data_IF_954278035425
#
_entry.id   IF_954278035425
#
_cell.length_a   1.000
_cell.length_b   1.000
_cell.length_c   1.000
_cell.angle_alpha   90.00
_cell.angle_beta   90.00
_cell.angle_gamma   90.00
#
_symmetry.space_group_name_H-M   'P 1'
#
loop_
_entity.id
_entity.type
_entity.pdbx_description
1 polymer ?
#
# COMPACT_ATOMS: atom_id res chain seq x y z
N UNK A 1 -3.61 8.37 17.21
CA UNK A 1 -4.15 8.04 16.12
C UNK A 1 -4.90 6.68 15.98
N UNK A 2 -3.97 5.91 15.12
CA UNK A 2 -4.14 4.42 15.03
C UNK A 2 -4.95 3.59 16.41
N UNK A 3 -3.58 3.70 17.58
CA UNK A 3 -4.04 3.30 18.75
C UNK A 3 -5.56 3.86 19.57
N UNK A 4 -6.21 4.41 19.27
CA UNK A 4 -7.41 4.89 19.85
C UNK A 4 -8.12 4.70 19.30
N UNK A 5 -7.96 4.31 17.76
CA UNK A 5 -9.69 3.61 17.13
C UNK A 5 -9.59 2.00 17.25
N UNK A 6 -8.13 1.92 17.49
CA UNK A 6 -8.25 0.38 17.98
C UNK A 6 -9.00 0.32 19.39
N UNK A 7 -8.28 0.97 20.34
CA UNK A 7 -8.53 1.07 21.88
C UNK A 7 -10.18 2.08 21.99
N UNK A 8 -10.61 2.24 21.37
CA UNK A 8 -11.95 2.50 21.60
C UNK A 8 -13.61 2.09 20.36
N UNK A 9 -12.85 0.93 19.95
CA UNK A 9 -13.20 0.19 18.92
C UNK A 9 -14.15 0.79 17.53
N UNK A 10 -13.51 2.00 17.14
CA UNK A 10 -13.77 2.76 16.13
C UNK A 10 -13.12 1.63 14.99
N UNK A 11 -12.59 1.14 14.95
CA UNK A 11 -11.21 -0.06 13.54
C UNK A 11 -10.69 -0.60 14.50
N UNK A 12 -10.43 -1.71 14.49
CA UNK A 12 -9.56 -2.74 14.45
C UNK A 12 -8.57 -3.11 13.67
N UNK A 13 -8.40 -2.70 12.56
CA UNK A 13 -7.18 -3.46 11.70
C UNK A 13 -6.61 -2.84 11.81
N UNK A 14 -5.50 -2.53 12.74
CA UNK A 14 -4.53 -1.72 12.97
C UNK A 14 -3.95 -2.48 14.41
N UNK A 15 -2.63 -2.70 14.21
CA UNK A 15 -2.03 -3.27 15.48
C UNK A 15 -1.94 -2.16 16.76
N UNK A 16 -2.59 -2.47 18.08
CA UNK A 16 -1.73 -1.93 19.04
C UNK A 16 -0.69 -1.50 19.33
N UNK A 17 -0.11 -0.20 19.74
CA UNK A 17 1.17 0.32 20.16
C UNK A 17 0.79 0.30 21.60
N UNK A 18 1.76 -0.39 22.22
CA UNK A 18 1.71 -0.67 23.74
C UNK A 18 2.81 -0.16 24.58
N UNK A 19 4.22 0.43 23.74
CA UNK A 19 4.93 1.04 24.04
C UNK A 19 5.86 1.97 23.00
N UNK A 20 6.67 2.83 23.71
CA UNK A 20 7.87 3.44 23.08
C UNK A 20 9.42 3.60 23.83
N UNK A 21 9.99 3.70 22.95
CA UNK A 21 11.45 3.59 23.91
C UNK A 21 12.88 4.78 23.15
N UNK A 22 13.46 5.33 23.76
CA UNK A 22 14.98 5.69 22.86
C UNK A 22 15.43 4.65 23.27
N UNK A 23 16.22 4.70 22.07
CA UNK A 23 17.22 3.43 22.41
C UNK A 23 18.46 3.91 21.56
N UNK A 24 19.70 3.52 21.87
CA UNK A 24 21.00 3.81 21.25
C UNK A 24 20.82 2.70 19.95
N UNK A 25 21.35 3.63 18.75
CA UNK A 25 20.88 2.75 17.67
C UNK A 25 22.06 2.85 16.55
N UNK A 26 22.56 1.96 15.72
CA UNK A 26 23.43 1.47 14.34
C UNK A 26 22.83 2.22 13.48
N UNK A 27 23.25 3.08 12.55
CA UNK A 27 23.47 3.77 11.15
C UNK A 27 23.08 2.77 10.31
N UNK A 28 21.99 3.34 9.34
CA UNK A 28 21.69 2.78 7.97
C UNK A 28 21.78 3.34 6.94
N UNK A 29 22.85 3.02 5.89
CA UNK A 29 23.38 3.82 4.93
C UNK A 29 21.49 3.50 3.57
N UNK A 30 21.15 4.92 3.56
CA UNK A 30 20.15 5.37 2.41
C UNK A 30 21.40 5.76 1.41
N UNK A 31 20.79 5.38 -0.09
CA UNK A 31 20.95 5.68 -1.33
C UNK A 31 20.41 7.15 -1.76
N UNK A 32 20.95 8.31 -1.60
CA UNK A 32 21.02 9.29 -1.90
C UNK A 32 20.68 9.82 -3.66
N UNK A 33 21.66 8.47 -4.30
CA UNK A 33 21.50 9.17 -5.78
C UNK A 33 20.11 8.44 -6.59
N UNK A 34 19.52 7.40 -5.99
CA UNK A 34 17.90 6.97 -6.13
C UNK A 34 17.35 8.41 -6.07
N UNK A 35 16.93 9.16 -4.85
CA UNK A 35 16.43 10.38 -4.96
C UNK A 35 16.66 11.84 -5.65
N UNK A 36 17.39 11.50 -6.67
CA UNK A 36 18.11 12.23 -7.69
C UNK A 36 18.52 13.65 -6.88
N UNK A 37 19.21 13.38 -6.30
CA UNK A 37 20.17 14.27 -5.33
C UNK A 37 19.32 14.91 -4.79
N UNK A 38 18.01 15.20 -4.67
CA UNK A 38 17.64 16.24 -3.51
C UNK A 38 18.13 16.58 -2.29
N UNK A 39 18.42 18.04 -2.45
CA UNK A 39 19.20 18.51 -0.87
C UNK A 39 18.41 18.40 0.43
N UNK A 40 17.20 17.98 0.20
CA UNK A 40 16.16 17.93 1.70
C UNK A 40 16.00 16.71 2.23
N UNK A 41 16.16 15.66 1.07
CA UNK A 41 16.20 14.15 1.23
C UNK A 41 17.72 14.16 2.04
N UNK A 42 18.79 14.32 1.04
CA UNK A 42 20.31 14.68 1.66
C UNK A 42 20.34 15.04 3.25
N UNK A 43 19.72 15.71 3.27
CA UNK A 43 19.80 16.51 4.56
C UNK A 43 19.06 15.39 5.67
N UNK A 44 18.14 15.28 5.27
CA UNK A 44 17.45 14.15 6.03
C UNK A 44 17.88 12.68 6.56
N UNK A 45 19.02 12.19 5.66
CA UNK A 45 19.72 10.92 5.62
C UNK A 45 20.64 11.49 6.02
N UNK A 46 21.55 12.42 6.52
CA UNK A 46 22.89 13.02 6.97
C UNK A 46 22.56 13.13 8.26
N UNK A 47 20.98 14.07 8.90
CA UNK A 47 20.79 13.54 10.66
C UNK A 47 20.06 12.47 10.83
N UNK A 48 19.91 11.43 10.04
CA UNK A 48 19.79 10.04 10.39
C UNK A 48 20.98 9.11 10.78
N UNK A 49 21.96 9.72 9.90
CA UNK A 49 23.49 8.86 10.21
C UNK A 49 24.06 9.65 11.48
N UNK A 50 23.70 10.76 11.59
CA UNK A 50 24.29 11.12 12.86
C UNK A 50 23.56 10.83 13.88
N UNK A 51 22.36 10.23 13.80
CA UNK A 51 21.54 10.36 15.34
C UNK A 51 22.23 8.70 15.59
N UNK A 52 22.28 9.37 17.26
CA UNK A 52 22.91 8.45 18.33
C UNK A 52 21.95 7.63 18.80
N UNK A 53 20.85 7.77 18.35
CA UNK A 53 19.23 7.29 19.34
C UNK A 53 18.26 7.07 18.29
N UNK A 54 17.56 5.76 18.10
CA UNK A 54 16.55 5.88 17.37
C UNK A 54 14.75 5.66 18.53
N UNK A 55 13.82 5.46 18.26
CA UNK A 55 12.91 5.43 18.59
C UNK A 55 12.62 3.44 18.42
N UNK A 56 12.33 3.18 19.60
CA UNK A 56 11.73 1.64 19.27
C UNK A 56 10.45 1.65 19.73
N UNK A 57 9.82 0.96 19.14
CA UNK A 57 8.11 0.84 19.34
C UNK A 57 7.81 -0.37 19.48
N UNK A 58 6.89 -0.92 20.05
CA UNK A 58 6.60 -1.80 20.84
C UNK A 58 5.11 -2.35 20.49
N UNK A 59 5.04 -3.18 19.28
CA UNK A 59 3.67 -2.83 18.88
C UNK A 59 2.99 -4.48 18.77
N UNK A 60 1.90 -4.71 18.90
CA UNK A 60 1.05 -6.51 19.04
C UNK A 60 1.43 -6.61 18.01
N UNK A 61 1.75 -8.41 18.55
CA UNK A 61 2.49 -9.07 17.38
C UNK A 61 1.42 -9.84 17.04
N UNK A 62 1.41 -9.45 15.74
CA UNK A 62 0.53 -10.32 14.26
C UNK A 62 1.35 -11.14 13.28
N UNK A 63 1.62 -12.73 13.47
CA UNK A 63 2.80 -13.40 12.81
C UNK A 63 2.98 -13.02 11.31
N UNK A 64 1.82 -13.00 10.68
CA UNK A 64 2.36 -13.40 9.23
C UNK A 64 1.79 -11.76 8.26
N UNK A 65 2.37 -11.81 7.50
CA UNK A 65 1.94 -10.46 6.52
C UNK A 65 1.52 -11.05 5.55
N UNK A 66 0.49 -10.35 4.31
CA UNK A 66 -0.54 -10.70 3.81
C UNK A 66 0.20 -10.99 2.09
N UNK A 67 1.44 -11.00 2.23
CA UNK A 67 2.12 -11.65 1.00
C UNK A 67 2.40 -13.07 1.01
N UNK A 68 2.86 -13.39 2.59
CA UNK A 68 2.84 -15.15 3.01
C UNK A 68 1.45 -15.26 3.08
N UNK A 69 0.36 -14.89 3.51
CA UNK A 69 -0.68 -15.25 3.96
C UNK A 69 -1.18 -15.40 2.62
N UNK A 70 -1.16 -15.22 1.69
CA UNK A 70 -1.76 -15.45 -0.11
C UNK A 70 -0.86 -16.58 -0.50
N UNK A 71 -0.10 -16.48 -0.53
CA UNK A 71 1.09 -16.91 -0.77
C UNK A 71 0.63 -18.50 -0.66
N UNK A 72 0.25 -18.77 0.79
CA UNK A 72 -0.28 -20.49 1.53
C UNK A 72 -1.08 -20.51 1.05
N UNK A 73 -2.72 -19.75 0.92
CA UNK A 73 -3.73 -20.04 0.18
C UNK A 73 -3.86 -20.60 -0.90
N UNK A 74 -2.81 -19.78 -1.97
CA UNK A 74 -2.98 -19.82 -3.27
C UNK A 74 -2.13 -21.61 -3.19
N UNK A 75 -1.17 -21.77 -2.32
CA UNK A 75 -1.00 -23.23 -2.65
C UNK A 75 -1.64 -24.40 -2.09
N UNK A 76 -2.84 -23.95 -1.35
CA UNK A 76 -3.37 -24.83 -0.95
C UNK A 76 -4.57 -25.00 -2.68
N UNK A 77 -4.86 -24.01 -2.71
CA UNK A 77 -5.83 -24.18 -4.06
C UNK A 77 -6.71 -23.15 -4.52
N UNK A 78 -7.41 -23.41 -5.76
CA UNK A 78 -8.37 -22.26 -6.23
C UNK A 78 -9.22 -21.75 -5.59
N UNK A 79 -10.08 -22.30 -4.63
CA UNK A 79 -11.07 -22.08 -4.27
C UNK A 79 -10.61 -21.28 -2.52
N UNK A 80 -9.63 -21.60 -1.98
CA UNK A 80 -8.52 -21.07 -0.93
C UNK A 80 -8.25 -19.36 -1.58
N UNK A 81 -7.65 -19.38 -2.82
CA UNK A 81 -7.10 -18.28 -3.53
C UNK A 81 -8.39 -16.81 -3.98
N UNK A 82 -9.62 -17.86 -3.92
CA UNK A 82 -10.77 -17.11 -4.24
C UNK A 82 -11.56 -16.41 -2.95
N UNK A 83 -11.07 -17.41 -2.19
CA UNK A 83 -12.15 -17.09 -0.59
C UNK A 83 -11.07 -16.24 0.30
N UNK A 84 -9.97 -15.94 -0.52
CA UNK A 84 -8.93 -15.03 0.19
C UNK A 84 -8.75 -13.77 -0.32
N UNK A 85 -8.73 -13.82 -1.92
CA UNK A 85 -8.64 -12.25 -2.57
C UNK A 85 -10.01 -11.79 -2.47
N UNK A 86 -11.21 -12.27 -2.25
CA UNK A 86 -12.76 -11.57 -1.87
C UNK A 86 -12.66 -11.06 -0.51
N UNK A 87 -11.97 -12.09 0.33
CA UNK A 87 -11.88 -11.35 1.70
C UNK A 87 -10.55 -9.65 1.57
N UNK A 88 -9.89 -9.95 0.98
CA UNK A 88 -8.98 -9.04 0.97
C UNK A 88 -9.01 -7.90 0.21
N UNK A 89 -10.28 -7.77 -0.83
CA UNK A 89 -10.54 -6.89 -1.63
C UNK A 89 -11.57 -5.65 -0.66
N UNK A 90 -12.44 -7.04 0.12
CA UNK A 90 -13.27 -6.36 0.87
C UNK A 90 -12.52 -5.51 2.17
N UNK A 91 -11.65 -6.18 2.98
CA UNK A 91 -11.01 -5.13 4.24
C UNK A 91 -10.01 -4.18 3.38
N UNK A 92 -9.44 -4.68 2.31
CA UNK A 92 -8.54 -3.60 1.83
C UNK A 92 -9.32 -1.76 1.65
N UNK A 93 -10.63 -2.00 0.71
CA UNK A 93 -11.73 -1.19 0.76
C UNK A 93 -12.16 -0.40 1.95
N UNK A 94 -12.66 -1.71 3.28
CA UNK A 94 -13.06 -0.87 4.58
C UNK A 94 -12.16 0.06 5.28
N UNK A 95 -10.63 -0.49 5.10
CA UNK A 95 -9.47 0.12 5.83
C UNK A 95 -8.99 1.63 4.85
N UNK A 96 -9.30 1.78 3.71
CA UNK A 96 -9.03 2.67 3.08
C UNK A 96 -9.94 3.41 3.53
N UNK A 97 -11.04 3.42 3.12
CA UNK A 97 -12.21 4.32 3.28
C UNK A 97 -12.39 4.88 4.57
N UNK A 98 -11.76 3.87 5.70
CA UNK A 98 -11.62 4.33 6.85
C UNK A 98 -10.83 5.90 7.37
N UNK A 99 -9.54 5.35 6.33
CA UNK A 99 -8.24 6.11 6.93
C UNK A 99 -9.12 7.35 5.92
N UNK A 100 -9.55 7.66 5.13
CA UNK A 100 -9.98 8.47 4.29
C UNK A 100 -10.76 9.65 4.76
N UNK A 101 -11.56 8.72 5.83
CA UNK A 101 -12.62 9.43 7.03
C UNK A 101 -11.93 10.24 7.81
N UNK A 102 -11.12 9.40 8.24
CA UNK A 102 -9.65 10.00 9.57
C UNK A 102 -8.92 11.25 8.96
N UNK A 103 -8.97 11.37 7.17
CA UNK A 103 -8.28 12.08 6.95
C UNK A 103 -6.66 11.99 6.89
N UNK A 104 -6.37 10.49 6.94
CA UNK A 104 -5.32 10.04 6.85
C UNK A 104 -4.52 9.32 5.58
N UNK A 105 -3.72 9.31 4.87
CA UNK A 105 -2.77 8.88 3.95
C UNK A 105 -2.12 7.78 4.19
N UNK A 106 -1.75 6.85 4.62
CA UNK A 106 -0.63 6.02 4.37
C UNK A 106 0.59 5.88 4.12
N UNK A 107 0.45 6.12 2.23
CA UNK A 107 1.39 5.76 1.33
C UNK A 107 2.06 4.40 0.77
N UNK A 108 2.23 3.67 1.81
CA UNK A 108 2.76 2.47 1.84
C UNK A 108 2.28 0.97 2.15
N UNK A 109 0.74 0.82 1.93
CA UNK A 109 0.11 -0.01 1.72
C UNK A 109 0.22 -1.01 1.46
N UNK A 110 1.54 -1.59 0.90
CA UNK A 110 2.05 -2.97 0.06
C UNK A 110 1.64 -4.26 1.00
N UNK A 111 1.49 -5.71 0.41
CA UNK A 111 1.03 -7.02 1.27
C UNK A 111 2.27 -7.04 2.18
N UNK A 112 3.30 -6.18 2.39
CA UNK A 112 4.25 -7.00 3.29
C UNK A 112 4.27 -6.25 4.77
N UNK A 113 3.13 -4.75 4.07
CA UNK A 113 3.13 -3.72 5.10
C UNK A 113 1.27 -4.29 5.87
N UNK A 114 0.50 -4.99 5.54
CA UNK A 114 -0.46 -5.56 5.67
C UNK A 114 -0.02 -6.98 6.63
N UNK A 115 -0.39 -7.12 7.77
CA UNK A 115 -0.22 -8.29 8.78
C UNK A 115 -2.21 -8.78 8.84
N UNK A 116 -1.84 -10.02 9.14
CA UNK A 116 -3.15 -10.77 9.28
C UNK A 116 -2.76 -12.13 9.95
N UNK A 117 -3.91 -12.45 11.22
CA UNK A 117 -3.60 -13.58 11.65
C UNK A 117 -5.10 -14.89 10.94
N UNK A 118 -5.13 -14.26 9.70
CA UNK A 118 -6.18 -15.46 9.24
C UNK A 118 -7.54 -15.00 9.09
N UNK A 119 -7.56 -13.93 10.16
CA UNK A 119 -9.38 -13.28 10.92
C UNK A 119 -9.35 -12.14 10.18
N UNK A 120 -8.43 -11.23 10.34
CA UNK A 120 -8.52 -9.88 10.11
C UNK A 120 -7.27 -9.05 9.80
N UNK A 121 -7.42 -8.25 8.54
CA UNK A 121 -5.90 -7.69 8.28
C UNK A 121 -5.75 -6.55 9.10
N UNK A 122 -4.60 -6.01 9.61
CA UNK A 122 -3.88 -5.48 10.20
C UNK A 122 -2.92 -4.38 9.27
N UNK A 123 -3.27 -3.02 9.15
CA UNK A 123 -2.67 -2.19 8.73
C UNK A 123 -1.40 -1.80 9.80
N UNK A 124 0.03 -1.69 8.94
CA UNK A 124 1.37 -1.27 9.69
C UNK A 124 2.11 -0.42 8.80
N UNK A 125 3.18 -0.15 9.63
CA UNK A 125 4.13 0.67 8.76
C UNK A 125 3.42 2.36 8.61
N UNK A 126 3.50 3.12 8.97
CA UNK A 126 2.90 4.21 8.91
C UNK A 126 3.99 5.12 9.22
N UNK A 127 5.22 4.87 8.63
CA UNK A 127 6.54 5.81 8.74
C UNK A 127 6.57 6.91 7.29
N UNK A 128 5.69 6.31 6.88
CA UNK A 128 5.58 7.86 5.44
C UNK A 128 4.21 8.30 5.76
N UNK A 129 3.05 7.90 6.53
CA UNK A 129 2.17 8.27 6.87
C UNK A 129 1.85 9.74 6.62
N UNK A 130 0.44 10.61 6.40
CA UNK A 130 0.45 12.18 5.99
C UNK A 130 -1.33 12.19 6.93
N UNK A 131 -1.34 13.12 7.85
CA UNK A 131 -2.45 13.38 7.84
C UNK A 131 -3.00 14.61 7.92
N UNK A 132 -4.04 15.39 8.20
CA UNK A 132 -4.31 16.95 8.17
C UNK A 132 -4.38 17.50 9.61
N UNK A 133 -4.24 16.62 10.37
CA UNK A 133 -4.03 16.62 12.12
C UNK A 133 -2.19 17.08 12.11
N UNK A 134 -1.76 17.01 10.94
CA UNK A 134 -0.56 17.12 11.87
C UNK A 134 0.13 18.95 11.36
N UNK A 135 0.59 19.23 11.72
CA UNK A 135 1.29 20.70 11.42
C UNK A 135 1.95 20.75 10.03
N UNK A 136 1.06 20.86 9.05
CA UNK A 136 1.54 20.98 7.28
C UNK A 136 1.30 22.40 7.12
N UNK A 137 2.49 23.14 6.09
CA UNK A 137 2.60 23.89 5.25
C UNK A 137 1.61 23.49 4.37
N UNK A 138 1.68 25.01 3.27
CA UNK A 138 0.47 24.98 2.32
C UNK A 138 0.83 23.82 1.09
N UNK A 139 2.14 23.74 0.76
CA UNK A 139 2.46 22.59 -0.07
C UNK A 139 2.30 21.50 0.53
N UNK A 140 2.35 20.63 1.60
CA UNK A 140 2.17 19.47 2.46
C UNK A 140 0.74 19.73 2.24
N UNK A 141 -0.25 20.40 2.65
CA UNK A 141 -1.97 20.48 2.45
C UNK A 141 -1.91 20.17 1.00
N UNK A 142 -1.59 21.28 0.12
CA UNK A 142 -2.02 20.61 -1.31
C UNK A 142 -1.75 19.25 -1.95
N UNK A 143 -0.75 18.93 -1.42
CA UNK A 143 0.10 17.37 -1.31
C UNK A 143 -0.99 16.74 -1.12
N UNK A 144 -1.55 16.60 0.52
CA UNK A 144 -2.51 15.36 0.93
C UNK A 144 -3.86 15.83 0.06
N UNK A 145 -4.28 17.32 -0.43
CA UNK A 145 -5.33 17.25 -0.92
C UNK A 145 -5.61 16.39 -2.14
N UNK A 146 -4.25 16.57 -2.87
CA UNK A 146 -4.16 16.00 -3.97
C UNK A 146 -4.00 14.08 -3.91
N UNK A 147 -3.33 13.67 -3.16
CA UNK A 147 -3.46 12.41 -2.69
C UNK A 147 -4.10 11.65 -2.45
N UNK A 148 -5.56 11.87 -1.82
CA UNK A 148 -6.78 11.58 -0.82
C UNK A 148 -6.88 10.13 -1.66
N UNK A 149 -6.65 9.87 -2.97
CA UNK A 149 -7.06 8.34 -3.55
C UNK A 149 -6.09 7.63 -3.09
N UNK A 150 -4.83 8.30 -3.13
CA UNK A 150 -3.72 7.05 -3.45
C UNK A 150 -3.34 5.58 -2.76
N UNK A 151 -4.16 5.79 -1.63
CA UNK A 151 -4.34 4.35 -0.88
C UNK A 151 -5.05 3.45 -1.61
N UNK A 152 -6.29 4.04 -1.94
CA UNK A 152 -7.11 3.06 -2.76
C UNK A 152 -6.21 2.59 -4.57
N UNK A 153 -5.91 3.57 -5.05
CA UNK A 153 -4.84 3.17 -5.85
C UNK A 153 -3.75 2.48 -5.84
N UNK A 154 -3.30 2.73 -5.01
CA UNK A 154 -2.31 1.26 -4.45
C UNK A 154 -2.16 -0.14 -4.62
N UNK A 155 -4.12 0.04 -3.01
CA UNK A 155 -3.96 -1.44 -3.10
C UNK A 155 -4.95 -2.44 -4.50
N UNK A 156 -5.37 -1.29 -5.30
CA UNK A 156 -5.94 -1.89 -6.56
C UNK A 156 -4.68 -2.41 -7.64
N UNK A 157 -3.15 -1.45 -7.35
CA UNK A 157 -2.18 -2.40 -8.39
C UNK A 157 -1.68 -3.36 -7.59
N UNK A 158 -1.37 -3.08 -5.99
CA UNK A 158 -0.42 -4.18 -5.10
C UNK A 158 -1.90 -5.73 -5.18
N UNK A 159 -2.76 -5.22 -5.38
CA UNK A 159 -3.51 -6.83 -5.85
C UNK A 159 -3.80 -7.72 -6.79
N UNK A 160 -3.84 -6.68 -8.26
CA UNK A 160 -3.53 -7.20 -9.64
C UNK A 160 -1.98 -7.34 -9.88
N UNK A 161 -1.02 -6.89 -8.97
CA UNK A 161 0.39 -7.51 -9.05
C UNK A 161 0.35 -8.97 -8.15
N UNK A 162 -0.44 -9.15 -7.30
CA UNK A 162 -0.17 -10.48 -6.44
C UNK A 162 -1.14 -11.07 -7.33
N UNK A 163 -2.52 -11.01 -8.05
CA UNK A 163 -3.07 -11.89 -8.64
C UNK A 163 -2.42 -12.51 -9.96
N UNK A 164 -1.95 -11.59 -10.45
CA UNK A 164 -1.71 -11.96 -12.11
C UNK A 164 -0.32 -12.80 -11.84
N UNK A 165 0.93 -11.94 -10.83
CA UNK A 165 2.19 -12.61 -10.67
C UNK A 165 2.23 -14.26 -10.02
N UNK A 166 0.67 -14.27 -9.30
CA UNK A 166 0.94 -15.51 -8.54
C UNK A 166 0.43 -16.46 -9.94
N UNK A 167 -0.61 -16.44 -10.46
CA UNK A 167 -1.41 -16.89 -11.75
C UNK A 167 -0.28 -17.00 -12.64
N UNK A 168 0.37 -16.69 -13.19
CA UNK A 168 1.22 -16.50 -14.66
C UNK A 168 2.32 -15.99 -14.23
N UNK A 169 3.02 -14.60 -14.61
CA UNK A 169 4.52 -14.23 -13.82
C UNK A 169 4.33 -12.99 -13.30
N UNK A 170 5.19 -12.90 -12.24
CA UNK A 170 5.29 -11.86 -11.37
C UNK A 170 6.20 -10.70 -12.34
N UNK A 171 7.01 -11.43 -13.04
CA UNK A 171 8.20 -10.11 -13.59
C UNK A 171 7.10 -9.37 -14.85
N UNK A 172 5.93 -9.69 -15.63
CA UNK A 172 5.69 -9.45 -16.42
C UNK A 172 3.87 -9.11 -16.13
N UNK A 173 3.73 -8.69 -14.94
CA UNK A 173 2.21 -9.00 -14.43
C UNK A 173 1.48 -8.31 -15.30
N UNK A 174 2.20 -6.71 -15.62
CA UNK A 174 1.08 -5.62 -16.15
C UNK A 174 0.79 -6.43 -17.92
N UNK A 175 2.22 -6.64 -18.29
CA UNK A 175 1.96 -7.72 -19.80
C UNK A 175 0.53 -8.59 -20.21
N UNK A 176 0.92 -9.65 -18.77
CA UNK A 176 -0.21 -10.72 -18.48
C UNK A 176 -1.85 -9.97 -18.52
N UNK A 177 -1.95 -8.80 -17.63
CA UNK A 177 -3.15 -8.16 -17.41
C UNK A 177 -3.32 -7.75 -18.41
N UNK A 178 -2.99 -7.17 -19.50
CA UNK A 178 -3.35 -7.00 -20.68
C UNK A 178 -3.79 -7.92 -21.76
N UNK A 179 -2.72 -9.51 -21.37
CA UNK A 179 -3.36 -10.33 -22.75
C UNK A 179 -4.99 -10.93 -22.04
N UNK A 180 -4.33 -11.14 -20.97
CA UNK A 180 -6.19 -11.29 -20.46
C UNK A 180 -7.09 -10.03 -20.90
N UNK A 181 -7.43 -9.02 -20.67
CA UNK A 181 -7.73 -8.14 -20.93
C UNK A 181 -8.26 -8.40 -22.19
N UNK A 182 -7.68 -8.47 -23.33
CA UNK A 182 -7.53 -9.00 -24.83
C UNK A 182 -8.24 -10.44 -24.92
N UNK A 183 -8.32 -11.29 -24.15
CA UNK A 183 -8.65 -12.41 -24.22
C UNK A 183 -7.85 -13.40 -24.52
N UNK A 184 -6.51 -12.93 -24.98
CA UNK A 184 -5.74 -14.12 -24.63
C UNK A 184 -5.34 -15.41 -23.91
N UNK A 185 -5.30 -14.63 -22.54
CA UNK A 185 -5.75 -15.64 -21.46
C UNK A 185 -6.68 -15.77 -20.85
N UNK A 186 -6.89 -17.32 -20.38
CA UNK A 186 -8.17 -17.32 -19.43
C UNK A 186 -8.17 -17.63 -17.86
N UNK A 187 -8.84 -17.15 -17.31
CA UNK A 187 -9.48 -17.24 -15.93
C UNK A 187 -10.50 -18.33 -15.14
N UNK A 188 -10.04 -19.16 -14.76
CA UNK A 188 -11.53 -19.73 -14.81
C UNK A 188 -12.43 -19.41 -13.62
N UNK A 189 -11.71 -19.17 -12.39
CA UNK A 189 -12.73 -18.51 -11.37
C UNK A 189 -13.38 -17.37 -11.72
N UNK A 190 -14.60 -17.06 -12.00
CA UNK A 190 -15.06 -15.68 -12.47
C UNK A 190 -15.12 -14.72 -11.41
N UNK A 191 -15.29 -15.23 -10.05
CA UNK A 191 -15.05 -13.95 -8.77
C UNK A 191 -13.74 -13.22 -9.02
N UNK A 192 -12.70 -14.20 -9.23
CA UNK A 192 -11.11 -13.89 -9.82
C UNK A 192 -11.55 -12.70 -10.63
N UNK A 193 -12.03 -12.80 -11.63
CA UNK A 193 -12.29 -12.29 -12.95
C UNK A 193 -13.19 -10.93 -12.79
N UNK A 194 -14.13 -11.24 -12.55
CA UNK A 194 -14.59 -9.83 -11.45
C UNK A 194 -13.83 -9.59 -10.99
N UNK A 195 -12.88 -9.33 -9.48
CA UNK A 195 -11.88 -8.11 -9.26
C UNK A 195 -10.80 -8.21 -10.28
N UNK A 196 -10.55 -8.72 -11.21
CA UNK A 196 -9.60 -7.89 -11.74
C UNK A 196 -10.35 -7.20 -13.16
N UNK A 197 -11.50 -7.46 -13.31
CA UNK A 197 -12.10 -6.55 -14.07
C UNK A 197 -12.34 -5.17 -13.06
N UNK A 198 -12.97 -5.46 -12.15
CA UNK A 198 -12.92 -4.06 -10.82
C UNK A 198 -11.30 -3.20 -11.06
N UNK A 199 -10.50 -3.76 -10.49
CA UNK A 199 -9.18 -3.12 -10.22
C UNK A 199 -8.50 -2.84 -11.62
N UNK A 200 -8.75 -3.44 -12.77
CA UNK A 200 -7.60 -3.58 -14.00
C UNK A 200 -7.57 -1.63 -14.26
N UNK A 201 -8.58 -1.10 -14.60
CA UNK A 201 -8.39 0.53 -15.07
C UNK A 201 -7.28 1.04 -14.94
N UNK A 202 -7.24 0.90 -12.56
CA UNK A 202 -6.43 1.90 -12.04
C UNK A 202 -5.48 1.24 -11.90
N UNK A 203 -5.23 0.02 -11.85
CA UNK A 203 -3.92 -0.72 -11.61
C UNK A 203 -2.97 0.02 -12.91
N UNK A 204 -3.26 0.03 -14.56
CA UNK A 204 -2.95 0.23 -15.31
C UNK A 204 -2.58 1.68 -15.46
N UNK A 205 -3.18 2.85 -14.69
CA UNK A 205 -2.67 4.10 -14.61
C UNK A 205 -1.66 4.18 -13.73
N UNK A 206 -1.94 3.52 -12.59
CA UNK A 206 -1.17 3.45 -11.45
C UNK A 206 0.25 3.06 -12.06
N UNK A 207 0.69 2.04 -12.48
CA UNK A 207 1.73 1.49 -12.93
C UNK A 207 2.32 2.26 -13.74
N UNK A 208 2.16 3.23 -14.89
CA UNK A 208 2.58 3.71 -15.48
C UNK A 208 3.15 4.92 -15.01
N UNK A 209 2.13 5.17 -14.08
CA UNK A 209 2.72 6.38 -12.88
C UNK A 209 4.32 5.89 -11.97
N UNK A 210 3.86 4.65 -11.76
CA UNK A 210 5.39 4.27 -10.82
C UNK A 210 6.45 4.04 -11.62
N UNK A 211 5.99 3.17 -13.20
CA UNK A 211 7.09 3.28 -13.44
C UNK A 211 7.65 4.47 -14.57
N UNK A 212 7.31 5.79 -14.43
CA UNK A 212 7.22 7.01 -14.87
C UNK A 212 8.14 7.64 -13.60
N UNK A 213 7.48 7.47 -12.38
CA UNK A 213 8.47 7.71 -11.11
C UNK A 213 9.29 7.56 -10.32
N UNK A 214 9.71 5.51 -11.00
CA UNK A 214 11.08 5.34 -10.75
C UNK A 214 12.36 5.34 -11.97
N UNK A 215 11.61 5.42 -13.26
CA UNK A 215 12.92 5.60 -14.33
C UNK A 215 12.94 6.60 -14.93
N UNK A 216 12.07 7.76 -14.57
CA UNK A 216 12.08 9.19 -15.16
C UNK A 216 12.12 9.98 -14.56
N UNK A 217 11.26 10.13 -13.35
CA UNK A 217 11.49 11.39 -12.22
C UNK A 217 10.89 10.90 -10.86
N UNK A 218 11.31 11.58 -9.81
CA UNK A 218 10.60 11.56 -8.58
C UNK A 218 10.09 12.75 -9.11
N UNK A 219 9.71 13.61 -9.35
CA UNK A 219 8.95 14.64 -9.52
C UNK A 219 7.58 14.02 -10.32
N UNK A 220 7.61 12.80 -11.24
CA UNK A 220 6.38 12.70 -11.43
C UNK A 220 5.21 12.74 -10.84
N UNK A 221 4.18 13.70 -11.63
CA UNK A 221 2.88 14.15 -10.83
C UNK A 221 1.81 13.16 -10.72
N UNK A 222 1.44 13.20 -9.37
CA UNK A 222 0.37 11.72 -9.28
C UNK A 222 -1.08 12.01 -10.08
N UNK A 223 -1.09 10.76 -10.98
CA UNK A 223 -2.42 10.77 -12.17
C UNK A 223 -3.49 11.20 -11.60
N UNK A 224 -3.75 12.18 -10.24
CA UNK A 224 -5.45 12.51 -9.57
C UNK A 224 -6.48 12.22 -10.09
N UNK A 225 -6.25 13.27 -11.48
CA UNK A 225 -7.74 13.53 -12.32
C UNK A 225 -7.91 12.07 -13.20
N UNK A 226 -6.97 11.40 -13.49
CA UNK A 226 -7.36 9.87 -14.30
C UNK A 226 -8.21 9.21 -13.03
N UNK A 227 -7.35 8.93 -12.20
CA UNK A 227 -7.85 8.09 -11.51
C UNK A 227 -9.58 8.56 -10.74
N UNK A 228 -9.43 9.77 -10.91
CA UNK A 228 -10.77 10.46 -10.54
C UNK A 228 -12.02 9.68 -11.71
N UNK A 229 -11.33 10.19 -12.78
CA UNK A 229 -12.35 9.81 -14.15
C UNK A 229 -12.68 8.38 -14.17
N UNK A 230 -11.45 7.60 -13.84
CA UNK A 230 -11.81 6.32 -14.15
C UNK A 230 -12.99 5.67 -12.79
N UNK A 231 -12.63 5.88 -11.87
CA UNK A 231 -13.88 5.36 -10.50
C UNK A 231 -15.24 6.20 -10.60
N UNK A 232 -15.03 7.14 -11.14
CA UNK A 232 -16.71 7.78 -12.06
C UNK A 232 -17.27 7.03 -12.95
N UNK A 233 -16.67 6.08 -13.68
CA UNK A 233 -17.18 5.34 -14.68
C UNK A 233 -17.73 3.78 -13.73
N UNK A 234 -17.30 3.39 -12.97
CA UNK A 234 -18.01 2.41 -12.39
C UNK A 234 -18.95 2.18 -11.70
#
# INVERSE_FOLDING_TARGET
MTNNWVATGQNEHFPLMYHWRLLPCEQDELNINYWENSPAIRQRVEALNQATTCIAVFLEYIPKNLHQYLQDEMAIGEHHAEKALTWIDRDLKDINEFMLKQNLIHFDAHFNNILTDGKKLYLTDFGLALSSMFELSEIEMNFFKLHQTYDNACASVNLLRSIIGNLFDRENWITKLQEYLQGKLDITSPQIATIIKKHAGVAMIMDEFFQKLQKVSKSTPYPAIQLEVISKKR
#
